data_IF_682836115132
#
_entry.id   IF_682836115132
#
_cell.length_a   1.000
_cell.length_b   1.000
_cell.length_c   1.000
_cell.angle_alpha   90.00
_cell.angle_beta   90.00
_cell.angle_gamma   90.00
#
_symmetry.space_group_name_H-M   'P 1'
#
loop_
_entity.id
_entity.type
_entity.pdbx_description
1 polymer ?
#
# COMPACT_ATOMS: atom_id res chain seq x y z
N UNK A 1 -10.19 16.89 0.63
CA UNK A 1 -9.15 16.24 2.24
C UNK A 1 -8.38 17.43 1.91
N UNK A 2 -7.91 17.14 3.54
CA UNK A 2 -6.80 18.27 3.53
C UNK A 2 -5.69 17.69 4.28
N UNK A 3 -4.67 17.76 3.71
CA UNK A 3 -3.12 17.74 4.64
C UNK A 3 -2.98 18.40 5.85
N UNK A 4 -2.09 18.03 6.44
CA UNK A 4 -1.02 18.92 7.84
C UNK A 4 -0.22 18.28 8.44
N UNK A 5 1.11 18.62 7.79
CA UNK A 5 2.14 18.35 8.56
C UNK A 5 2.38 19.56 10.01
N UNK A 6 2.59 18.59 10.77
CA UNK A 6 2.38 18.23 12.28
C UNK A 6 3.98 18.82 12.89
N UNK A 7 4.76 18.21 11.79
CA UNK A 7 6.83 18.10 12.38
C UNK A 7 7.30 17.36 10.93
N UNK A 8 9.09 17.31 11.53
CA UNK A 8 9.37 16.54 10.77
C UNK A 8 10.58 16.31 11.75
N UNK A 9 11.41 15.20 11.32
CA UNK A 9 12.79 14.69 12.02
C UNK A 9 13.84 14.26 11.12
N UNK A 10 14.45 15.53 10.50
CA UNK A 10 15.42 15.48 8.68
C UNK A 10 14.23 15.52 8.10
N UNK A 11 14.05 14.62 7.21
CA UNK A 11 13.32 14.26 5.66
C UNK A 11 12.37 13.38 6.48
N UNK A 12 12.24 12.58 7.93
CA UNK A 12 11.35 12.06 7.75
C UNK A 12 10.07 12.71 8.28
N UNK A 13 8.86 12.70 7.62
CA UNK A 13 7.29 13.93 8.01
C UNK A 13 6.53 13.00 9.07
N UNK A 14 5.91 13.78 9.77
CA UNK A 14 4.86 13.84 10.48
C UNK A 14 3.56 15.09 10.07
N UNK A 15 2.74 13.78 9.65
CA UNK A 15 1.45 14.52 9.52
C UNK A 15 -0.22 14.36 9.53
N UNK A 16 -1.15 14.47 9.56
CA UNK A 16 -2.45 14.28 9.32
C UNK A 16 -3.44 14.42 7.99
N UNK A 17 -4.22 13.47 7.65
CA UNK A 17 -4.54 13.29 6.49
C UNK A 17 -6.23 13.93 7.49
N UNK A 18 -7.12 14.99 6.79
CA UNK A 18 -8.34 15.05 7.12
C UNK A 18 -9.63 14.64 6.02
N UNK A 19 -10.40 14.05 6.35
CA UNK A 19 -11.72 13.18 5.79
C UNK A 19 -12.66 13.71 6.06
N UNK A 20 -13.94 14.32 5.89
CA UNK A 20 -15.13 13.74 6.34
C UNK A 20 -15.94 12.69 6.99
N UNK A 21 -15.28 11.49 6.73
CA UNK A 21 -15.27 9.86 7.38
C UNK A 21 -13.77 9.79 8.27
N UNK A 22 -12.94 11.07 8.62
CA UNK A 22 -12.15 10.62 9.68
C UNK A 22 -10.66 11.12 9.21
N UNK A 23 -10.00 10.98 10.26
CA UNK A 23 -8.58 11.09 10.04
C UNK A 23 -7.28 10.21 9.82
N UNK A 24 -6.47 10.65 9.29
CA UNK A 24 -5.09 9.31 9.07
C UNK A 24 -4.30 10.16 9.64
N UNK A 25 -2.95 9.32 10.88
CA UNK A 25 -1.85 9.56 11.07
C UNK A 25 -0.80 9.61 10.27
N UNK A 26 -0.06 10.13 9.83
CA UNK A 26 0.98 10.05 8.90
C UNK A 26 2.28 10.04 9.54
N UNK A 27 3.05 9.21 9.02
CA UNK A 27 3.09 8.01 8.66
C UNK A 27 2.32 6.78 8.66
N UNK A 28 1.44 6.16 7.48
CA UNK A 28 0.52 5.71 7.53
C UNK A 28 0.59 3.99 6.83
N UNK A 29 -0.07 3.04 6.94
CA UNK A 29 0.19 2.07 6.85
C UNK A 29 -1.23 1.28 5.92
N UNK A 30 -1.75 1.47 4.75
CA UNK A 30 -2.90 0.89 4.27
C UNK A 30 -3.14 -0.53 4.12
N UNK A 31 -4.21 -1.30 4.86
CA UNK A 31 -4.39 -2.70 4.51
C UNK A 31 -4.80 -2.70 3.24
N UNK A 32 -4.89 -3.97 2.49
CA UNK A 32 -5.41 -4.31 1.23
C UNK A 32 -6.60 -4.97 1.20
N UNK A 33 -7.77 -4.23 0.81
CA UNK A 33 -8.72 -4.96 0.80
C UNK A 33 -9.21 -5.07 -0.68
N UNK A 34 -8.55 -6.22 -1.23
CA UNK A 34 -8.93 -6.67 -3.07
C UNK A 34 -10.01 -6.49 -3.53
N UNK A 35 -10.89 -6.90 -2.37
CA UNK A 35 -12.28 -6.62 -2.87
C UNK A 35 -13.62 -6.39 -2.27
N UNK A 36 -12.87 -5.31 -1.64
CA UNK A 36 -13.77 -4.62 -0.71
C UNK A 36 -13.64 -5.54 0.70
N UNK A 37 -13.06 -6.55 1.05
CA UNK A 37 -12.49 -6.72 2.26
C UNK A 37 -11.21 -6.84 2.64
N UNK A 38 -10.31 -6.73 3.36
CA UNK A 38 -8.88 -7.11 4.15
C UNK A 38 -9.24 -8.85 4.22
N UNK A 39 -8.26 -9.71 3.93
CA UNK A 39 -8.56 -10.80 3.91
C UNK A 39 -8.34 -11.51 5.24
N UNK A 40 -9.31 -12.30 5.47
CA UNK A 40 -9.31 -13.00 7.29
C UNK A 40 -9.53 -11.96 8.14
N UNK A 41 -9.76 -10.27 7.87
CA UNK A 41 -10.12 -9.70 8.77
C UNK A 41 -11.56 -9.30 8.79
N UNK A 42 -12.39 -8.89 9.74
CA UNK A 42 -13.86 -8.44 9.76
C UNK A 42 -12.94 -6.62 10.13
N UNK A 43 -14.32 -6.03 9.79
CA UNK A 43 -14.05 -4.11 9.73
C UNK A 43 -13.83 -4.13 11.48
N UNK A 44 -14.26 -4.67 12.39
CA UNK A 44 -14.13 -4.22 13.35
C UNK A 44 -12.51 -4.48 14.28
N UNK A 45 -11.98 -5.96 13.62
CA UNK A 45 -10.77 -6.43 13.92
C UNK A 45 -9.34 -5.60 13.37
N UNK A 46 -10.04 -4.73 12.09
CA UNK A 46 -9.17 -3.12 11.20
C UNK A 46 -9.30 -2.59 12.44
N UNK A 47 -10.38 -1.90 12.90
CA UNK A 47 -10.27 -1.13 14.01
C UNK A 47 -9.52 -1.16 15.39
N UNK A 48 -10.01 -2.74 16.11
CA UNK A 48 -9.20 -3.05 17.05
C UNK A 48 -7.46 -2.97 16.62
N UNK A 49 -7.08 -2.92 15.59
CA UNK A 49 -5.67 -2.77 15.05
C UNK A 49 -5.09 -1.54 15.23
N UNK A 50 -5.82 -0.26 14.87
CA UNK A 50 -5.32 1.06 14.74
C UNK A 50 -5.63 1.32 13.09
N UNK A 51 -5.92 0.43 12.24
CA UNK A 51 -5.90 0.99 11.07
C UNK A 51 -6.90 2.10 10.47
N UNK A 52 -6.97 3.36 10.20
CA UNK A 52 -7.50 4.25 9.98
C UNK A 52 -7.95 4.40 8.86
N UNK A 53 -7.16 4.17 7.91
CA UNK A 53 -7.05 4.08 6.03
C UNK A 53 -7.31 2.63 5.54
N UNK A 54 -8.30 1.85 4.56
CA UNK A 54 -7.50 0.70 3.87
C UNK A 54 -7.63 1.37 2.52
N UNK A 55 -7.08 0.05 1.73
CA UNK A 55 -6.82 0.81 0.22
C UNK A 55 -7.81 -0.73 -0.53
N UNK A 56 -8.90 -0.35 -1.49
CA UNK A 56 -9.27 -1.12 -2.64
C UNK A 56 -9.21 -1.03 -3.70
N UNK A 57 -9.06 -2.33 -4.85
CA UNK A 57 -8.66 -2.05 -5.89
C UNK A 57 -9.83 -2.42 -6.64
N UNK A 58 -9.90 -1.05 -7.57
CA UNK A 58 -10.95 -0.75 -8.36
C UNK A 58 -10.99 -1.94 -9.42
N UNK A 59 -9.80 -2.63 -10.11
CA UNK A 59 -9.80 -3.13 -10.94
C UNK A 59 -10.60 -4.33 -10.64
N UNK A 60 -10.43 -5.18 -9.47
CA UNK A 60 -11.38 -6.27 -9.24
C UNK A 60 -12.69 -6.02 -8.86
N UNK A 61 -12.84 -4.46 -8.20
CA UNK A 61 -14.03 -4.52 -7.91
C UNK A 61 -15.34 -4.48 -9.21
N UNK A 62 -14.64 -3.47 -9.70
CA UNK A 62 -14.84 -3.54 -11.41
C UNK A 62 -15.52 -4.70 -12.16
N UNK A 63 -14.72 -5.69 -12.20
CA UNK A 63 -14.55 -7.02 -12.90
C UNK A 63 -15.97 -7.75 -11.57
N UNK A 64 -15.76 -7.49 -10.67
CA UNK A 64 -16.62 -8.43 -9.65
C UNK A 64 -17.19 -7.73 -7.86
N UNK A 65 -18.00 -7.30 -7.43
CA UNK A 65 -19.28 -7.40 -8.17
C UNK A 65 -19.38 -6.96 -9.09
N UNK A 66 -18.87 -5.86 -9.72
CA UNK A 66 -19.54 -4.73 -11.33
C UNK A 66 -20.09 -3.30 -10.15
N UNK A 67 -19.83 -2.41 -10.62
CA UNK A 67 -20.36 -1.34 -9.96
C UNK A 67 -22.04 -1.50 -9.99
N UNK A 68 -22.95 -1.92 -10.50
CA UNK A 68 -24.57 -1.75 -9.99
C UNK A 68 -24.82 -2.13 -9.09
N UNK A 69 -23.98 -2.70 -8.48
CA UNK A 69 -24.27 -3.80 -7.18
C UNK A 69 -23.64 -2.59 -5.64
N UNK A 70 -22.17 -2.20 -6.73
CA UNK A 70 -21.54 -0.78 -5.02
C UNK A 70 -22.46 -0.04 -4.71
N UNK A 71 -23.21 0.70 -5.93
CA UNK A 71 -24.17 1.51 -6.16
C UNK A 71 -25.21 1.57 -5.67
N UNK A 72 -25.67 0.63 -5.46
CA UNK A 72 -27.14 0.07 -4.77
C UNK A 72 -26.28 -0.29 -3.22
N UNK A 73 -25.31 -0.37 -3.07
CA UNK A 73 -25.26 0.12 -1.65
C UNK A 73 -24.41 1.29 -0.98
N UNK A 74 -25.01 1.90 -2.39
CA UNK A 74 -24.59 3.94 -1.51
C UNK A 74 -22.55 3.90 -1.39
N UNK A 75 -22.08 3.22 -2.50
CA UNK A 75 -20.05 2.92 -2.61
C UNK A 75 -20.05 1.70 -1.51
N UNK A 76 -18.53 1.88 -1.74
CA UNK A 76 -17.61 1.01 -1.26
C UNK A 76 -17.86 1.10 0.29
N UNK A 77 -17.78 1.63 1.00
CA UNK A 77 -18.14 1.97 2.56
C UNK A 77 -19.22 1.38 2.95
N UNK A 78 -20.47 1.94 2.14
CA UNK A 78 -21.55 0.52 2.32
C UNK A 78 -21.65 -0.65 2.23
N UNK A 79 -21.06 -0.94 1.10
CA UNK A 79 -20.54 -2.34 0.72
C UNK A 79 -19.73 -3.12 1.63
N UNK A 80 -18.88 -2.90 2.12
CA UNK A 80 -18.04 -3.11 2.83
C UNK A 80 -17.78 -3.33 4.18
N UNK A 81 -18.85 -2.13 4.82
CA UNK A 81 -19.05 -1.94 5.90
C UNK A 81 -17.55 -1.34 7.15
N UNK A 82 -16.68 -0.80 5.89
CA UNK A 82 -15.97 0.16 6.43
C UNK A 82 -16.44 1.62 6.52
N UNK A 83 -16.27 2.49 7.63
CA UNK A 83 -16.45 3.62 8.14
C UNK A 83 -15.71 4.87 8.00
N UNK A 84 -14.10 4.31 7.92
CA UNK A 84 -12.86 5.27 7.91
C UNK A 84 -12.72 5.87 6.14
N UNK A 85 -11.70 6.44 6.27
CA UNK A 85 -11.30 6.72 4.42
C UNK A 85 -10.77 5.34 4.11
N UNK A 86 -10.92 5.73 2.56
CA UNK A 86 -10.73 4.72 1.89
C UNK A 86 -10.00 4.96 0.45
N UNK A 87 -8.54 4.25 0.14
CA UNK A 87 -8.03 4.72 -1.40
C UNK A 87 -8.41 3.91 -2.08
N UNK A 88 -8.35 3.90 -3.58
CA UNK A 88 -8.52 2.57 -4.90
C UNK A 88 -7.83 3.43 -5.75
N UNK A 89 -7.17 2.15 -6.02
CA UNK A 89 -6.14 2.38 -6.89
C UNK A 89 -6.54 2.78 -7.77
N UNK A 90 -5.99 2.83 -9.44
CA UNK A 90 -6.49 2.93 -10.89
C UNK A 90 -6.67 1.96 -11.53
N UNK A 91 -6.40 0.87 -10.74
CA UNK A 91 -6.37 -0.64 -12.10
C UNK A 91 -5.67 -0.57 -12.83
N UNK A 92 -4.38 0.10 -13.28
CA UNK A 92 -3.44 0.19 -13.73
C UNK A 92 -2.21 -0.97 -13.81
N UNK A 93 -1.71 -0.99 -12.32
CA UNK A 93 -1.18 -2.46 -12.11
C UNK A 93 -1.47 -3.52 -11.91
N UNK A 94 -2.73 -3.91 -11.50
CA UNK A 94 -3.36 -5.19 -11.91
C UNK A 94 -3.46 -5.70 -13.40
N UNK A 95 -4.04 -4.63 -14.52
CA UNK A 95 -4.10 -4.75 -15.91
C UNK A 95 -2.27 -5.50 -16.23
N UNK A 96 -1.29 -4.63 -15.78
CA UNK A 96 -0.14 -4.54 -16.11
C UNK A 96 0.47 -6.15 -15.50
N UNK A 97 0.07 -6.85 -14.63
CA UNK A 97 0.19 -7.97 -13.44
C UNK A 97 -0.31 -9.22 -14.01
N UNK A 98 -1.46 -8.90 -14.11
CA UNK A 98 -2.84 -9.97 -14.54
C UNK A 98 -3.21 -10.54 -15.98
N UNK A 99 -3.24 -9.88 -16.75
CA UNK A 99 -3.47 -9.55 -17.92
C UNK A 99 -2.39 -9.81 -19.06
N UNK A 100 -2.48 -11.35 -19.33
CA UNK A 100 -1.40 -12.14 -20.18
C UNK A 100 -1.23 -11.26 -21.50
N UNK A 101 -3.02 -11.39 -22.62
CA UNK A 101 -2.64 -10.33 -23.26
C UNK A 101 -3.62 -9.26 -23.48
N UNK A 102 -2.21 -7.83 -22.77
CA UNK A 102 -2.73 -6.34 -23.29
C UNK A 102 -2.41 -5.75 -24.51
N UNK A 103 -3.02 -4.73 -25.04
CA UNK A 103 -2.54 -3.82 -25.95
C UNK A 103 -2.68 -2.41 -25.19
N UNK A 104 -1.99 -1.69 -25.02
CA UNK A 104 -1.50 -0.72 -24.83
C UNK A 104 -1.36 0.41 -26.08
N UNK A 105 -2.49 1.57 -25.89
CA UNK A 105 -2.65 2.38 -26.75
C UNK A 105 -2.32 3.67 -26.32
N UNK A 106 -2.66 4.95 -26.81
CA UNK A 106 -2.51 5.86 -26.20
C UNK A 106 -4.41 6.37 -25.63
N UNK A 107 -5.40 5.78 -26.21
CA UNK A 107 -7.03 5.89 -25.57
C UNK A 107 -7.03 5.12 -24.34
N UNK A 108 -5.58 3.74 -23.87
CA UNK A 108 -6.29 3.10 -23.14
C UNK A 108 -5.40 1.98 -23.10
N UNK A 109 -6.13 0.45 -22.36
CA UNK A 109 -5.69 -0.19 -22.60
C UNK A 109 -6.94 -1.52 -22.77
N UNK A 110 -6.61 -2.10 -23.31
CA UNK A 110 -7.54 -3.64 -24.02
C UNK A 110 -6.69 -4.52 -23.25
N UNK A 111 -7.56 -5.68 -23.01
CA UNK A 111 -7.05 -6.70 -22.06
C UNK A 111 -8.23 -7.77 -22.20
N UNK A 112 -7.80 -9.07 -21.71
CA UNK A 112 -8.57 -10.42 -21.50
C UNK A 112 -9.12 -10.50 -19.89
N UNK A 113 -10.55 -10.54 -19.58
CA UNK A 113 -10.85 -10.27 -18.93
C UNK A 113 -10.41 -11.60 -17.77
N UNK A 114 -9.82 -11.88 -16.43
CA UNK A 114 -9.37 -13.23 -15.97
C UNK A 114 -10.50 -13.89 -15.06
N UNK A 115 -11.66 -13.16 -15.48
CA UNK A 115 -12.80 -13.64 -14.64
C UNK A 115 -13.21 -14.97 -15.41
N UNK A 116 -13.97 -14.27 -16.85
CA UNK A 116 -14.57 -15.03 -17.62
C UNK A 116 -14.24 -14.75 -19.32
N UNK A 117 -12.83 -14.17 -19.57
CA UNK A 117 -12.23 -13.93 -20.45
C UNK A 117 -12.79 -13.07 -21.67
N UNK A 118 -13.56 -12.18 -21.29
CA UNK A 118 -14.06 -11.17 -22.27
C UNK A 118 -13.27 -10.42 -22.57
N UNK A 119 -13.54 -9.62 -23.49
CA UNK A 119 -12.62 -8.39 -23.97
C UNK A 119 -13.17 -7.06 -23.27
N UNK A 120 -12.09 -6.46 -22.57
CA UNK A 120 -12.56 -5.21 -21.46
C UNK A 120 -11.65 -4.31 -22.24
N UNK A 121 -11.86 -3.22 -22.10
CA UNK A 121 -11.58 -1.96 -22.10
C UNK A 121 -11.27 -0.84 -21.60
N UNK A 122 -9.97 -0.41 -20.57
CA UNK A 122 -9.90 0.56 -19.46
C UNK A 122 -9.11 1.62 -19.82
N UNK A 123 -9.97 2.81 -19.89
CA UNK A 123 -9.19 3.95 -20.46
C UNK A 123 -8.90 4.96 -18.90
N UNK A 124 -8.25 6.27 -18.77
CA UNK A 124 -8.37 7.39 -17.86
C UNK A 124 -9.41 7.33 -17.26
N UNK A 125 -10.67 7.88 -18.18
CA UNK A 125 -11.98 7.87 -17.84
C UNK A 125 -13.06 7.11 -17.33
N UNK A 126 -12.92 5.96 -18.11
CA UNK A 126 -13.26 4.65 -16.89
C UNK A 126 -13.20 4.25 -16.20
N UNK A 127 -11.28 4.16 -15.79
CA UNK A 127 -11.00 4.44 -14.13
C UNK A 127 -11.79 5.67 -13.51
N UNK A 128 -11.27 6.56 -13.65
CA UNK A 128 -12.36 7.76 -12.70
C UNK A 128 -13.71 7.56 -12.20
N UNK A 129 -14.45 7.11 -13.78
CA UNK A 129 -15.75 6.96 -13.38
C UNK A 129 -16.19 5.55 -12.38
N UNK A 130 -14.94 4.44 -12.58
CA UNK A 130 -15.21 2.58 -11.74
C UNK A 130 -14.98 3.56 -10.46
N UNK A 131 -14.16 4.24 -10.01
CA UNK A 131 -13.46 5.21 -8.42
C UNK A 131 -14.20 5.81 -8.22
N UNK A 132 -15.17 6.61 -8.96
CA UNK A 132 -16.57 7.29 -8.40
C UNK A 132 -17.62 6.87 -8.19
N UNK A 133 -17.70 5.30 -8.51
CA UNK A 133 -18.84 5.12 -8.45
C UNK A 133 -18.58 3.59 -7.23
N UNK A 134 -17.50 4.14 -6.73
CA UNK A 134 -16.85 2.88 -5.46
C UNK A 134 -16.62 4.24 -4.07
N UNK A 135 -16.83 5.39 -4.95
CA UNK A 135 -17.20 6.53 -3.44
C UNK A 135 -15.86 6.53 -2.54
N UNK A 136 -14.49 6.36 -3.22
CA UNK A 136 -13.83 6.64 -2.38
C UNK A 136 -13.06 7.74 -1.72
N UNK A 137 -12.14 8.21 -0.61
CA UNK A 137 -12.03 9.10 -0.16
C UNK A 137 -10.78 10.02 -1.02
N UNK A 138 -9.99 8.57 -1.31
CA UNK A 138 -8.30 9.31 -2.42
C UNK A 138 -8.94 8.25 -3.69
N UNK A 139 -8.51 8.57 -4.97
CA UNK A 139 -8.41 8.17 -6.15
C UNK A 139 -7.20 8.38 -6.79
N UNK A 140 -6.93 7.71 -7.44
CA UNK A 140 -5.82 7.45 -7.80
C UNK A 140 -5.53 7.56 -9.43
N UNK A 141 -5.10 8.53 -10.24
CA UNK A 141 -4.60 8.82 -11.47
C UNK A 141 -4.50 7.19 -12.28
N UNK A 142 -4.94 7.00 -13.85
CA UNK A 142 -4.33 5.92 -14.38
C UNK A 142 -3.38 5.90 -15.08
N UNK A 143 -1.84 5.13 -14.62
CA UNK A 143 -0.93 4.93 -15.46
C UNK A 143 -0.89 4.14 -15.78
N UNK A 144 0.35 4.05 -16.62
CA UNK A 144 1.46 2.88 -17.13
C UNK A 144 2.47 2.26 -15.97
N UNK A 145 2.37 1.14 -15.30
CA UNK A 145 3.88 0.57 -14.78
C UNK A 145 4.59 0.36 -15.32
N UNK A 146 5.94 0.56 -15.52
CA UNK A 146 7.10 0.30 -16.03
C UNK A 146 8.07 -1.02 -15.71
N UNK A 147 7.69 -1.75 -16.79
CA UNK A 147 8.61 -2.87 -16.37
C UNK A 147 10.03 -2.68 -15.80
N UNK A 148 10.29 -4.29 -15.13
CA UNK A 148 12.03 -3.67 -14.38
C UNK A 148 12.65 -5.15 -14.59
N UNK A 149 13.81 -5.22 -15.22
CA UNK A 149 14.74 -3.94 -15.51
C UNK A 149 13.81 -3.08 -17.13
N UNK A 150 13.92 -2.06 -17.55
CA UNK A 150 13.54 -1.08 -18.51
C UNK A 150 14.84 -0.40 -19.19
N UNK A 151 14.92 -0.73 -19.89
CA UNK A 151 15.63 0.32 -20.71
C UNK A 151 15.57 2.02 -20.80
N UNK A 152 16.33 2.97 -20.89
CA UNK A 152 15.81 4.67 -20.77
C UNK A 152 14.64 4.62 -21.50
N UNK A 153 14.87 4.89 -23.06
CA UNK A 153 13.47 5.33 -24.33
C UNK A 153 12.11 4.24 -23.53
N UNK A 154 12.11 2.99 -23.32
CA UNK A 154 11.16 2.67 -22.71
C UNK A 154 10.81 3.11 -21.54
N UNK A 155 11.53 3.56 -20.41
CA UNK A 155 10.67 3.94 -19.52
C UNK A 155 10.36 5.22 -19.56
N UNK A 156 10.80 6.37 -20.68
CA UNK A 156 10.46 7.38 -21.30
C UNK A 156 9.23 7.87 -21.39
N UNK A 157 8.88 6.65 -22.66
CA UNK A 157 7.96 6.47 -23.15
C UNK A 157 6.48 6.45 -22.49
N UNK A 158 7.00 5.00 -21.50
CA UNK A 158 5.87 4.73 -20.63
C UNK A 158 5.39 5.96 -19.43
N UNK A 159 6.34 6.85 -19.20
CA UNK A 159 6.66 7.98 -18.04
C UNK A 159 5.49 8.78 -18.77
N UNK A 160 5.89 9.03 -20.14
CA UNK A 160 4.80 10.43 -21.36
C UNK A 160 3.63 9.84 -21.54
N UNK A 161 3.62 8.46 -21.28
CA UNK A 161 2.03 8.25 -21.88
C UNK A 161 1.38 8.85 -20.27
N UNK A 162 1.70 7.93 -19.14
CA UNK A 162 1.72 8.71 -17.70
C UNK A 162 1.06 9.66 -17.79
N UNK A 163 2.10 10.71 -18.09
CA UNK A 163 1.75 12.29 -17.75
C UNK A 163 0.55 12.49 -18.48
N UNK A 164 0.49 11.97 -20.27
CA UNK A 164 -1.06 12.53 -20.84
C UNK A 164 -2.24 11.61 -20.15
N UNK A 165 -2.44 10.31 -19.53
CA UNK A 165 -3.36 9.99 -19.07
C UNK A 165 -3.68 10.73 -17.67
N UNK A 166 -2.44 11.26 -17.10
CA UNK A 166 -2.47 11.93 -15.54
C UNK A 166 -3.73 13.14 -16.26
N UNK A 167 -3.52 14.01 -17.11
CA UNK A 167 -4.30 15.24 -17.35
C UNK A 167 -5.50 14.84 -17.73
N UNK A 168 -6.15 13.64 -18.51
CA UNK A 168 -6.59 13.08 -18.80
C UNK A 168 -7.53 12.33 -17.78
N UNK A 169 -7.23 11.68 -16.63
CA UNK A 169 -7.64 11.49 -15.35
C UNK A 169 -8.20 12.97 -14.36
N UNK A 170 -7.12 14.10 -14.62
CA UNK A 170 -7.71 14.67 -13.77
C UNK A 170 -9.02 15.59 -14.50
N UNK A 171 -9.47 15.78 -15.43
CA UNK A 171 -10.24 16.42 -16.73
C UNK A 171 -11.48 15.60 -16.13
N UNK A 172 -11.30 14.20 -16.51
CA UNK A 172 -12.70 13.39 -15.80
C UNK A 172 -12.69 13.05 -14.50
N UNK A 173 -12.12 13.71 -13.75
CA UNK A 173 -12.21 13.79 -11.96
C UNK A 173 -13.00 14.79 -11.93
N UNK A 174 -13.43 15.80 -12.37
CA UNK A 174 -13.91 17.24 -11.85
C UNK A 174 -15.32 16.80 -11.67
N UNK A 175 -15.73 17.51 -10.70
CA UNK A 175 -17.10 17.52 -9.80
C UNK A 175 -16.81 16.04 -8.87
N UNK A 176 -16.06 15.40 -8.85
CA UNK A 176 -16.15 14.32 -7.66
C UNK A 176 -14.68 15.14 -6.46
N UNK A 177 -15.32 15.33 -5.39
CA UNK A 177 -15.13 15.91 -4.42
C UNK A 177 -13.85 14.67 -3.21
N UNK A 178 -13.70 13.49 -3.96
CA UNK A 178 -12.37 13.28 -3.56
C UNK A 178 -11.11 13.67 -4.03
N UNK A 179 -10.20 13.12 -2.79
CA UNK A 179 -8.56 13.59 -3.18
C UNK A 179 -8.09 13.13 -4.43
N UNK A 180 -7.62 13.60 -5.27
CA UNK A 180 -6.70 13.03 -6.97
C UNK A 180 -5.64 12.95 -6.32
N UNK A 181 -4.83 11.85 -6.57
CA UNK A 181 -3.46 11.75 -6.60
C UNK A 181 -2.67 11.59 -7.95
N UNK A 182 -1.82 12.31 -8.04
CA UNK A 182 -1.09 11.97 -9.36
C UNK A 182 -0.29 10.86 -9.24
N UNK A 183 0.88 10.39 -9.80
CA UNK A 183 1.26 9.04 -9.67
C UNK A 183 2.65 9.55 -10.27
N UNK A 184 3.71 9.19 -9.84
CA UNK A 184 4.81 9.27 -10.60
C UNK A 184 5.93 8.44 -10.86
N UNK A 185 6.39 8.41 -12.42
CA UNK A 185 6.18 7.16 -12.99
C UNK A 185 8.19 7.61 -13.53
N UNK A 186 8.88 6.90 -14.56
CA UNK A 186 10.55 6.92 -14.71
C UNK A 186 11.24 5.71 -14.60
N UNK A 187 10.52 4.16 -14.02
CA UNK A 187 11.31 3.42 -13.58
C UNK A 187 12.41 3.48 -12.37
N UNK A 188 13.78 3.66 -12.46
CA UNK A 188 14.96 4.07 -11.58
C UNK A 188 15.50 5.59 -12.35
N UNK A 189 14.91 5.96 -13.25
CA UNK A 189 15.96 6.66 -14.12
C UNK A 189 15.45 7.74 -13.06
N UNK A 190 16.50 8.92 -12.68
CA UNK A 190 16.16 9.83 -11.87
C UNK A 190 15.71 11.04 -12.67
N UNK A 191 16.22 11.64 -13.94
CA UNK A 191 15.82 12.55 -14.65
C UNK A 191 14.08 12.55 -15.50
N UNK A 192 14.05 10.98 -15.72
CA UNK A 192 12.61 10.95 -15.99
C UNK A 192 11.84 11.17 -14.63
N UNK A 193 12.19 10.79 -13.49
CA UNK A 193 11.57 11.05 -12.36
C UNK A 193 11.09 12.17 -11.63
N UNK A 194 11.93 13.09 -12.36
CA UNK A 194 11.90 14.47 -11.95
C UNK A 194 11.09 15.35 -13.03
N UNK A 195 11.28 15.25 -14.36
CA UNK A 195 10.23 15.47 -15.38
C UNK A 195 9.30 14.98 -15.22
N UNK A 196 8.10 13.97 -14.95
CA UNK A 196 7.00 13.11 -14.16
C UNK A 196 6.88 14.19 -13.18
N UNK A 197 7.29 14.12 -12.27
CA UNK A 197 7.24 15.09 -10.93
C UNK A 197 6.95 16.93 -11.39
N UNK A 198 7.82 16.99 -11.98
CA UNK A 198 7.58 18.70 -12.85
C UNK A 198 6.27 18.78 -13.26
N UNK A 199 5.85 17.28 -15.04
CA UNK A 199 4.17 17.58 -15.21
C UNK A 199 3.41 17.40 -13.96
N UNK A 200 3.76 16.46 -13.23
CA UNK A 200 1.93 16.27 -12.58
C UNK A 200 2.17 17.72 -11.48
N UNK A 201 3.14 18.09 -11.41
CA UNK A 201 3.06 19.37 -10.48
C UNK A 201 2.32 20.59 -11.29
N UNK A 202 2.91 20.85 -12.49
CA UNK A 202 1.64 21.52 -13.54
C UNK A 202 0.74 21.42 -13.73
N UNK A 203 0.43 20.08 -13.76
CA UNK A 203 -1.37 19.69 -13.57
C UNK A 203 -1.98 20.09 -12.63
N UNK A 204 -1.23 19.55 -11.41
CA UNK A 204 -2.27 19.61 -10.25
C UNK A 204 -2.63 18.84 -9.12
N UNK A 205 -2.73 18.02 -8.18
CA UNK A 205 -3.03 17.20 -7.41
C UNK A 205 -2.51 17.41 -6.03
N UNK A 206 -3.98 16.86 -5.34
CA UNK A 206 -4.31 16.30 -3.91
C UNK A 206 -2.94 15.99 -3.01
N UNK A 207 -2.60 15.28 -3.93
CA UNK A 207 -1.05 14.24 -3.22
C UNK A 207 -0.54 13.27 -4.49
N UNK A 208 0.63 12.85 -4.01
CA UNK A 208 1.63 12.34 -5.06
C UNK A 208 2.06 11.19 -4.23
N UNK A 209 2.08 9.85 -5.40
CA UNK A 209 2.68 8.96 -5.53
C UNK A 209 3.77 8.46 -6.27
N UNK A 210 4.69 7.49 -5.54
CA UNK A 210 5.72 6.91 -6.45
C UNK A 210 5.39 5.89 -6.92
N UNK A 211 4.91 5.61 -8.52
CA UNK A 211 4.50 4.31 -8.86
C UNK A 211 6.39 3.57 -9.43
N UNK A 212 5.69 2.38 -10.22
CA UNK A 212 6.72 1.49 -10.72
C UNK A 212 8.20 1.37 -9.80
N UNK A 213 8.00 0.72 -8.63
CA UNK A 213 8.91 0.63 -7.84
C UNK A 213 8.45 -0.69 -6.80
N UNK A 214 9.54 -1.64 -6.69
CA UNK A 214 8.89 -2.79 -5.99
C UNK A 214 8.53 -3.60 -7.08
N UNK A 215 8.71 -3.51 -8.04
CA UNK A 215 8.77 -4.06 -9.53
C UNK A 215 9.70 -5.48 -9.77
N UNK A 216 10.70 -5.29 -8.95
CA UNK A 216 12.35 -6.28 -8.99
C UNK A 216 13.40 -5.42 -8.76
N UNK A 217 13.28 -4.58 -8.79
CA UNK A 217 14.48 -3.56 -8.46
C UNK A 217 15.52 -3.89 -6.88
N UNK A 218 16.85 -3.74 -7.02
CA UNK A 218 17.16 -4.00 -5.99
C UNK A 218 17.22 -2.70 -4.72
N UNK A 219 16.78 -2.87 -3.43
CA UNK A 219 16.55 -2.05 -2.32
C UNK A 219 17.52 -0.56 -2.41
N UNK A 220 18.27 -0.88 -2.97
CA UNK A 220 19.32 0.59 -2.76
C UNK A 220 19.19 0.97 -4.20
N UNK A 221 18.75 0.65 -5.44
CA UNK A 221 18.50 1.69 -6.10
C UNK A 221 16.86 2.44 -6.58
N UNK A 222 16.40 1.60 -5.29
CA UNK A 222 14.54 2.11 -5.14
C UNK A 222 15.03 3.34 -4.00
N UNK A 223 16.23 3.16 -3.12
CA UNK A 223 16.08 4.20 -2.06
C UNK A 223 17.06 5.22 -2.77
N UNK A 224 18.02 5.05 -3.55
CA UNK A 224 18.45 6.08 -4.27
C UNK A 224 17.64 7.03 -4.84
N UNK A 225 16.92 6.56 -5.56
CA UNK A 225 15.12 7.38 -6.13
C UNK A 225 14.59 7.97 -5.73
N UNK A 226 14.36 7.51 -4.14
CA UNK A 226 13.40 7.84 -2.97
C UNK A 226 13.85 9.11 -2.91
N UNK A 227 15.04 9.05 -2.49
CA UNK A 227 16.55 10.11 -2.36
C UNK A 227 16.44 11.54 -3.31
N UNK A 228 16.40 10.87 -4.62
CA UNK A 228 16.06 12.18 -5.37
C UNK A 228 15.13 12.64 -5.45
N UNK A 229 13.96 11.89 -5.47
CA UNK A 229 12.60 12.16 -6.00
C UNK A 229 11.87 13.36 -4.88
N UNK A 230 11.76 12.54 -3.93
CA UNK A 230 10.99 13.61 -2.79
C UNK A 230 11.33 14.52 -2.12
N UNK A 231 12.77 15.03 -2.56
CA UNK A 231 13.02 16.55 -1.82
C UNK A 231 12.20 17.49 -3.21
N UNK A 232 11.60 16.78 -4.84
CA UNK A 232 11.05 17.13 -6.15
C UNK A 232 9.35 18.05 -5.53
N UNK A 233 9.28 17.31 -4.84
CA UNK A 233 7.83 16.60 -4.32
C UNK A 233 7.15 17.48 -3.34
N UNK A 234 5.97 18.49 -3.31
CA UNK A 234 5.48 19.36 -2.56
C UNK A 234 5.40 19.30 -0.80
N UNK A 235 6.04 19.89 -0.35
CA UNK A 235 5.97 19.66 1.21
C UNK A 235 4.46 19.72 1.66
N UNK A 236 3.68 20.70 0.99
CA UNK A 236 2.21 20.52 2.13
C UNK A 236 1.24 19.25 1.29
N UNK A 237 1.83 18.59 0.15
CA UNK A 237 1.08 17.30 0.07
C UNK A 237 1.30 15.87 0.66
N UNK A 238 0.56 14.80 0.55
CA UNK A 238 1.26 13.76 1.13
C UNK A 238 1.85 12.57 0.16
N UNK A 239 2.65 11.94 0.12
CA UNK A 239 3.51 11.12 -0.37
C UNK A 239 3.54 10.03 -0.07
N UNK A 240 3.23 8.84 -1.20
CA UNK A 240 2.53 7.79 -1.53
C UNK A 240 3.68 7.07 -1.86
N UNK A 241 4.29 5.71 -1.45
CA UNK A 241 4.89 4.75 -1.86
C UNK A 241 4.19 3.49 -2.34
N UNK A 242 3.75 3.01 -3.41
CA UNK A 242 2.79 2.24 -3.99
C UNK A 242 3.48 0.96 -3.37
N UNK A 243 2.94 -0.23 -3.01
CA UNK A 243 3.24 -1.53 -2.78
C UNK A 243 4.49 -2.04 -2.39
N UNK A 244 5.17 -1.09 -1.89
CA UNK A 244 6.22 -1.90 -0.34
C UNK A 244 5.79 -1.63 0.78
N UNK A 245 6.05 -2.80 1.48
CA UNK A 245 5.41 -3.46 2.16
C UNK A 245 6.33 -4.54 3.37
N UNK A 246 7.87 -4.38 3.03
CA UNK A 246 8.59 -5.05 4.26
C UNK A 246 9.49 -3.83 5.58
N UNK A 247 8.83 -4.47 6.39
CA UNK A 247 9.54 -2.94 7.56
C UNK A 247 10.13 -2.32 7.79
N UNK A 248 11.39 -2.96 7.01
CA UNK A 248 12.61 -2.35 6.45
C UNK A 248 12.55 -1.00 5.63
N UNK A 249 12.06 -1.69 4.17
CA UNK A 249 11.76 -0.61 3.34
C UNK A 249 10.83 0.42 3.66
N UNK A 250 9.77 0.28 4.25
CA UNK A 250 9.05 1.13 5.01
C UNK A 250 9.91 2.13 5.89
N UNK A 251 10.87 1.79 6.85
CA UNK A 251 11.42 2.79 7.95
C UNK A 251 12.41 3.52 7.06
N UNK A 252 13.24 3.01 5.80
CA UNK A 252 14.16 3.48 4.94
C UNK A 252 13.10 5.08 3.81
N UNK A 253 12.18 3.99 3.63
CA UNK A 253 10.98 5.59 2.55
C UNK A 253 10.56 6.02 3.76
N UNK A 254 10.29 6.04 4.80
CA UNK A 254 9.87 7.09 5.67
C UNK A 254 10.96 7.95 5.93
N UNK A 255 12.30 7.81 6.21
CA UNK A 255 13.90 8.49 6.41
C UNK A 255 13.91 9.14 5.00
N UNK A 256 13.55 8.89 3.86
CA UNK A 256 13.48 9.85 2.72
C UNK A 256 12.16 10.51 2.15
N UNK A 257 11.34 10.73 3.60
CA UNK A 257 10.04 11.55 3.47
C UNK A 257 8.70 11.25 2.88
N UNK A 258 9.14 9.90 2.64
CA UNK A 258 7.10 9.08 1.96
C UNK A 258 6.33 9.08 3.78
N UNK A 259 4.87 9.40 3.12
CA UNK A 259 3.88 9.09 4.08
C UNK A 259 3.24 8.42 4.27
N UNK A 260 2.79 7.52 3.68
CA UNK A 260 1.81 6.40 3.32
C UNK A 260 2.36 5.35 2.12
N UNK A 261 2.02 4.10 2.85
CA UNK A 261 2.02 2.79 2.42
C UNK A 261 1.04 2.16 2.25
N UNK A 262 0.87 0.95 0.96
CA UNK A 262 0.18 -0.24 1.11
C UNK A 262 1.32 -1.28 0.56
N UNK A 263 0.51 -2.72 1.14
CA UNK A 263 1.31 -3.71 0.39
C UNK A 263 0.32 -4.97 1.18
N UNK A 264 0.21 -6.10 0.15
CA UNK A 264 -0.45 -7.29 0.44
C UNK A 264 0.36 -8.44 1.67
N UNK A 265 1.63 -7.89 1.19
CA UNK A 265 2.89 -8.47 2.58
C UNK A 265 2.00 -9.10 3.12
N UNK A 266 1.65 -8.18 4.96
CA UNK A 266 1.17 -8.54 5.81
C UNK A 266 0.33 -9.88 5.88
N UNK A 267 -0.65 -9.53 4.90
CA UNK A 267 -2.48 -10.53 4.62
C UNK A 267 -1.47 -11.89 3.86
N UNK A 268 -1.21 -11.37 3.15
CA UNK A 268 -0.42 -12.50 2.38
C UNK A 268 0.78 -13.55 2.67
N UNK A 269 1.20 -12.69 3.51
CA UNK A 269 2.47 -14.00 4.26
C UNK A 269 1.78 -14.50 5.56
N UNK A 270 0.75 -13.77 6.28
CA UNK A 270 0.06 -14.58 7.23
C UNK A 270 -0.94 -16.09 6.54
N UNK A 271 -1.29 -15.91 5.30
CA UNK A 271 -1.95 -16.93 5.06
C UNK A 271 -1.28 -18.07 4.46
N UNK A 272 0.16 -17.55 5.05
CA UNK A 272 1.14 -19.05 4.39
C UNK A 272 2.15 -18.97 5.61
N UNK A 273 1.89 -18.67 6.82
CA UNK A 273 1.93 -19.44 8.37
C UNK A 273 3.25 -18.49 8.44
N UNK A 274 3.66 -17.06 7.81
CA UNK A 274 4.27 -16.26 8.39
C UNK A 274 3.91 -15.12 9.04
N UNK A 275 4.75 -15.05 10.21
CA UNK A 275 4.55 -13.94 11.14
C UNK A 275 5.47 -12.50 11.26
N UNK A 276 5.27 -11.45 10.73
CA UNK A 276 6.55 -10.62 11.54
C UNK A 276 6.26 -10.49 12.93
N UNK A 277 7.56 -10.14 13.13
CA UNK A 277 7.83 -9.89 14.65
C UNK A 277 9.05 -8.97 14.50
N UNK A 278 9.66 -8.23 15.91
CA UNK A 278 10.55 -7.24 15.56
C UNK A 278 11.63 -7.66 15.60
N UNK A 279 12.35 -9.23 15.64
CA UNK A 279 13.86 -8.96 15.38
C UNK A 279 13.57 -9.76 13.97
N UNK A 280 12.55 -9.87 13.13
CA UNK A 280 12.22 -10.70 11.55
C UNK A 280 10.84 -11.45 11.41
N UNK A 281 11.01 -12.51 11.16
CA UNK A 281 9.77 -13.25 10.76
C UNK A 281 9.73 -14.96 11.47
N UNK A 282 8.84 -15.55 11.86
CA UNK A 282 8.03 -16.49 12.66
C UNK A 282 7.77 -17.26 11.22
N UNK A 283 8.42 -18.36 10.79
CA UNK A 283 8.11 -19.10 9.86
C UNK A 283 7.23 -20.80 11.16
N UNK A 284 5.69 -20.55 10.66
CA UNK A 284 5.09 -21.09 12.01
C UNK A 284 5.44 -22.77 11.39
N UNK A 285 5.08 -22.84 10.53
CA UNK A 285 5.40 -24.24 10.49
C UNK A 285 7.03 -24.97 10.24
N UNK A 286 7.87 -24.32 10.76
CA UNK A 286 9.30 -24.95 11.61
C UNK A 286 8.84 -26.14 12.60
N UNK A 287 9.36 -27.13 12.38
CA UNK A 287 9.62 -27.88 13.18
C UNK A 287 9.63 -27.85 15.04
N UNK A 288 10.47 -26.67 15.04
CA UNK A 288 11.01 -26.27 16.43
C UNK A 288 9.68 -25.62 17.10
N UNK A 289 8.16 -24.94 16.67
CA UNK A 289 7.66 -24.56 16.89
C UNK A 289 5.82 -25.40 17.50
N UNK A 290 6.58 -26.92 17.51
CA UNK A 290 5.61 -28.09 17.49
C UNK A 290 4.91 -27.98 19.57
N UNK A 291 6.09 -28.14 20.01
CA UNK A 291 5.79 -27.81 21.67
C UNK A 291 6.13 -26.11 21.84
N UNK A 292 6.01 -25.56 21.13
CA UNK A 292 6.50 -24.24 21.78
C UNK A 292 5.12 -23.43 22.27
N UNK A 293 5.31 -23.21 23.36
CA UNK A 293 3.60 -22.64 24.00
C UNK A 293 4.20 -21.55 24.10
N UNK A 294 4.76 -20.52 23.81
CA UNK A 294 5.14 -19.39 23.76
C UNK A 294 4.16 -18.52 22.79
N UNK A 295 3.12 -17.09 23.21
CA UNK A 295 3.26 -16.54 21.99
C UNK A 295 3.59 -16.15 20.40
N UNK A 296 3.42 -15.68 19.37
CA UNK A 296 4.37 -15.38 18.59
C UNK A 296 5.14 -14.45 18.90
N UNK A 297 4.76 -13.42 19.92
CA UNK A 297 5.91 -12.54 20.24
C UNK A 297 5.92 -12.10 21.68
N UNK A 298 6.28 -12.96 22.62
CA UNK A 298 6.22 -12.02 23.98
C UNK A 298 6.27 -10.76 24.29
N UNK A 299 5.22 -9.79 24.96
CA UNK A 299 5.01 -8.50 25.11
C UNK A 299 3.98 -7.88 23.83
N UNK A 300 3.45 -8.66 22.46
CA UNK A 300 2.91 -8.18 21.88
C UNK A 300 1.41 -7.88 22.14
N UNK A 301 1.02 -7.02 22.37
CA UNK A 301 -0.45 -6.47 22.81
C UNK A 301 -1.96 -6.72 21.99
N UNK A 302 -1.41 -7.27 20.55
CA UNK A 302 -2.22 -8.35 19.26
C UNK A 302 -3.64 -9.17 20.19
N UNK A 303 -4.58 -9.12 19.36
CA UNK A 303 -5.82 -9.95 19.78
C UNK A 303 -5.44 -11.75 20.05
N UNK A 304 -4.37 -12.10 19.14
CA UNK A 304 -3.79 -13.56 19.04
C UNK A 304 -2.45 -13.76 19.81
N UNK A 305 -1.72 -12.41 20.25
CA UNK A 305 -0.73 -13.31 21.50
C UNK A 305 -1.17 -12.61 23.01
N UNK A 306 -2.23 -11.70 23.02
CA UNK A 306 -2.60 -11.46 24.50
C UNK A 306 -3.87 -12.28 24.90
N UNK A 307 -4.19 -13.14 23.76
CA UNK A 307 -5.59 -14.30 24.04
C UNK A 307 -4.30 -15.62 24.63
N UNK A 308 -3.04 -14.92 24.35
CA UNK A 308 -2.59 -16.47 25.13
C UNK A 308 -2.55 -17.75 23.80
N UNK A 309 -2.68 -17.42 22.32
CA UNK A 309 -2.50 -18.52 21.38
C UNK A 309 -1.15 -18.78 21.84
N UNK A 310 -0.88 -20.16 21.56
CA UNK A 310 0.81 -20.35 21.14
C UNK A 310 1.32 -20.65 19.80
N UNK A 311 2.39 -20.66 19.97
CA UNK A 311 3.26 -21.09 18.70
C UNK A 311 2.57 -23.00 18.44
N UNK A 312 2.87 -23.43 19.20
CA UNK A 312 2.17 -24.84 18.84
C UNK A 312 1.01 -24.75 18.43
N UNK A 313 -0.19 -24.19 18.81
CA UNK A 313 -1.75 -23.86 18.36
C UNK A 313 -1.64 -23.17 17.25
N UNK A 314 -1.38 -22.39 17.13
CA UNK A 314 -0.92 -21.64 15.48
C UNK A 314 -0.48 -22.12 14.45
N UNK A 315 0.52 -23.20 14.86
CA UNK A 315 1.62 -24.22 14.12
C UNK A 315 0.17 -25.64 13.25
N UNK A 316 -0.30 -26.03 14.73
CA UNK A 316 -1.81 -26.92 14.47
C UNK A 316 -2.55 -26.65 13.61
N UNK A 317 -3.18 -25.12 13.81
CA UNK A 317 -4.33 -24.67 13.04
C UNK A 317 -3.44 -24.74 11.51
N UNK A 318 -2.21 -24.01 11.34
CA UNK A 318 -1.92 -23.60 9.93
C UNK A 318 -1.68 -25.04 8.73
N UNK A 319 -1.22 -26.05 9.55
CA UNK A 319 -0.88 -27.61 9.08
C UNK A 319 -2.13 -28.46 9.02
N UNK A 320 -3.28 -27.72 9.77
CA UNK A 320 -4.85 -28.31 9.30
C UNK A 320 -5.26 -27.68 8.18
N UNK A 321 -5.01 -26.12 8.09
CA UNK A 321 -5.49 -25.62 6.57
C UNK A 321 -6.84 -24.87 7.61
N UNK A 322 -6.69 -24.71 8.63
CA UNK A 322 -7.73 -23.49 9.55
C UNK A 322 -8.08 -22.67 8.77
N UNK A 323 -9.33 -21.66 9.08
CA UNK A 323 -9.28 -20.88 8.85
C UNK A 323 -9.18 -19.45 9.81
N UNK A 324 -9.36 -20.24 11.04
CA UNK A 324 -9.09 -19.46 12.19
C UNK A 324 -7.51 -19.32 12.38
N UNK A 325 -6.53 -20.06 11.71
CA UNK A 325 -5.26 -20.05 11.34
C UNK A 325 -4.58 -18.65 10.64
N UNK A 326 -5.33 -18.39 9.04
CA UNK A 326 -5.24 -17.36 8.86
C UNK A 326 -6.03 -16.02 9.50
N UNK A 327 -7.01 -16.10 10.05
CA UNK A 327 -7.44 -14.72 10.76
C UNK A 327 -6.50 -14.80 11.69
N UNK A 328 -5.93 -15.27 12.87
CA UNK A 328 -5.05 -14.87 14.39
C UNK A 328 -3.80 -14.37 13.38
N UNK A 329 -3.05 -14.71 12.32
CA UNK A 329 -2.13 -14.50 11.81
C UNK A 329 -2.14 -13.23 11.04
N UNK A 330 -2.99 -12.96 10.44
CA UNK A 330 -3.64 -11.22 9.67
C UNK A 330 -3.91 -10.28 10.92
N UNK A 331 -4.09 -10.89 12.36
CA UNK A 331 -4.57 -9.78 12.92
C UNK A 331 -3.18 -9.17 13.68
N UNK A 332 -1.84 -10.34 14.05
CA UNK A 332 -0.79 -9.98 14.43
C UNK A 332 0.01 -9.29 13.70
N UNK A 333 -0.21 -9.67 11.79
CA UNK A 333 1.00 -8.87 11.36
C UNK A 333 0.22 -7.83 11.08
N UNK A 334 -0.68 -7.43 10.81
CA UNK A 334 -1.49 -5.97 10.56
C UNK A 334 -1.38 -5.35 11.78
N UNK A 335 -1.48 -6.07 13.24
CA UNK A 335 -1.22 -5.04 13.95
C UNK A 335 0.19 -4.64 14.33
N UNK A 336 1.40 -5.74 13.95
CA UNK A 336 2.72 -5.50 13.81
C UNK A 336 3.07 -4.00 12.81
N UNK A 337 1.99 -4.03 11.82
CA UNK A 337 2.51 -2.62 11.09
C UNK A 337 1.93 -1.79 11.18
N UNK A 338 0.51 -1.32 11.86
CA UNK A 338 0.21 -0.41 12.61
C UNK A 338 0.88 0.07 13.97
N UNK A 339 1.75 -0.56 14.66
CA UNK A 339 2.35 -0.69 15.94
C UNK A 339 3.41 0.24 15.35
N UNK A 340 3.98 -0.17 14.55
CA UNK A 340 5.40 -0.03 13.64
C UNK A 340 5.30 1.56 13.34
N UNK A 341 4.22 1.61 12.61
CA UNK A 341 3.73 3.10 11.84
C UNK A 341 3.53 4.21 13.34
N UNK A 342 2.95 3.76 14.73
CA UNK A 342 2.71 4.22 16.35
C UNK A 342 3.92 4.63 16.44
N UNK A 343 4.80 3.57 16.10
CA UNK A 343 6.73 3.69 17.03
C UNK A 343 7.11 4.93 16.30
N UNK A 344 7.26 5.08 14.63
CA UNK A 344 7.80 5.97 13.48
C UNK A 344 7.38 7.18 14.20
N UNK A 345 5.99 7.32 14.10
CA UNK A 345 4.94 8.77 14.44
C UNK A 345 6.02 9.20 15.65
N UNK A 346 5.70 8.28 16.57
CA UNK A 346 6.63 8.50 18.08
C UNK A 346 7.95 9.15 17.79
N UNK A 347 8.56 8.52 17.47
CA UNK A 347 10.17 8.78 17.29
C UNK A 347 10.35 10.32 16.51
N UNK A 348 9.44 10.75 15.32
CA UNK A 348 9.53 11.87 14.89
C UNK A 348 8.66 13.29 15.78
N UNK A 349 7.59 12.91 16.16
CA UNK A 349 7.30 13.67 17.47
C UNK A 349 8.78 14.07 18.06
N UNK A 350 9.40 12.92 18.54
CA UNK A 350 10.51 13.34 19.87
C UNK A 350 11.80 13.79 19.02
N UNK A 351 11.39 13.66 18.11
CA UNK A 351 13.16 14.23 17.23
C UNK A 351 14.19 13.04 17.69
N UNK A 352 13.74 11.93 17.62
CA UNK A 352 14.28 10.43 17.60
C UNK A 352 14.38 9.53 16.71
N UNK A 353 13.86 10.42 15.63
CA UNK A 353 13.79 8.66 14.30
C UNK A 353 15.31 8.67 13.66
N UNK A 354 16.27 8.86 14.30
CA UNK A 354 17.33 8.27 13.46
C UNK A 354 17.95 7.39 14.60
N UNK A 355 17.82 7.66 15.77
CA UNK A 355 18.15 6.65 16.66
C UNK A 355 17.04 5.31 16.78
N UNK A 356 15.89 5.60 16.41
CA UNK A 356 15.14 4.56 16.38
C UNK A 356 15.08 3.74 14.91
N UNK A 357 15.51 4.63 14.04
CA UNK A 357 16.22 3.13 12.81
C UNK A 357 17.11 2.62 12.69
N UNK A 358 17.94 2.93 13.41
CA UNK A 358 19.44 2.69 13.67
C UNK A 358 18.92 1.48 14.72
N UNK A 359 18.25 1.56 15.47
CA UNK A 359 17.91 0.62 16.77
C UNK A 359 16.97 -0.34 15.92
N UNK A 360 15.86 -0.02 15.67
CA UNK A 360 14.97 -1.14 14.50
C UNK A 360 16.19 -1.74 13.52
N UNK A 361 17.41 -1.36 13.22
CA UNK A 361 17.78 -2.44 11.98
C UNK A 361 19.14 -3.23 12.56
N UNK A 362 19.32 -2.72 13.87
CA UNK A 362 20.27 -3.15 15.16
C UNK A 362 19.23 -4.56 15.25
N UNK A 363 18.52 -4.51 16.04
CA UNK A 363 17.36 -5.55 16.53
C UNK A 363 16.95 -6.59 14.92
N UNK A 364 16.80 -6.23 14.53
CA UNK A 364 16.51 -7.47 13.15
C UNK A 364 17.98 -8.29 12.88
N UNK A 365 19.21 -7.00 12.46
CA UNK A 365 20.15 -7.73 12.73
C UNK A 365 20.86 -8.94 13.30
N UNK A 366 20.32 -8.84 15.01
CA UNK A 366 20.91 -9.58 15.76
C UNK A 366 19.73 -11.06 15.61
N UNK A 367 18.74 -10.40 15.08
CA UNK A 367 17.59 -11.63 15.40
C UNK A 367 17.96 -12.58 14.15
N UNK A 368 18.85 -12.02 12.82
CA UNK A 368 19.18 -12.77 11.70
C UNK A 368 19.88 -14.27 12.32
N UNK A 369 20.18 -15.51 11.50
CA UNK A 369 20.50 -16.71 12.25
C UNK A 369 22.11 -16.21 11.52
N UNK A 370 22.66 -16.34 12.85
CA UNK A 370 24.40 -16.34 12.02
C UNK A 370 24.69 -17.46 11.89
N UNK A 371 24.73 -17.13 9.57
CA UNK A 371 24.27 -18.29 8.80
C UNK A 371 25.56 -19.37 9.39
N UNK A 372 24.86 -20.36 8.66
CA UNK A 372 25.18 -21.72 8.30
C UNK A 372 25.00 -22.51 7.66
#
# INVERSE_FOLDING_TARGET
>A
MRFEKLGQDGPARRGRLHFPRGTVETPAFMPVGTYGTVKAMLPESLRAIGAEIILGNTFHLWLRPGMEVIEAHGGLHGFCKWNGPILTDSGGFQVWSLAKRRKITEEGVTFASPTDGAKVFLSPEVSMQVQRSLDSDIVMIFDECTPYPATEPVARKSMELSLRWAERSKRAHEGNDAALFGIVQGGTWNELRARSAEGLKAIGFDGYAVGGLAVGEPPEERDATLEALCPLLPEDQPRYLMGVGKPEDIVEAVARGIDMFDCVMPTRNARNGHYFVRGGQVRIRNAQYERDLRPIEPGCTCYTCASGYTRSYLRHLDRCNEILASMLATIHNLHHYQQLMRDIRAAIDAGRFREFRAAFHAARAQAAPTGG
#
